data_IF_200766592336
#
_entry.id   IF_200766592336
#
_cell.length_a   1.000
_cell.length_b   1.000
_cell.length_c   1.000
_cell.angle_alpha   90.00
_cell.angle_beta   90.00
_cell.angle_gamma   90.00
#
_symmetry.space_group_name_H-M   'P 1'
#
loop_
_entity.id
_entity.type
_entity.pdbx_description
1 polymer ?
#
# COMPACT_ATOMS: atom_id res chain seq x y z
N UNK A 1 -26.45 1.62 -27.33
CA UNK A 1 -24.68 1.15 -27.76
C UNK A 1 -23.97 2.22 -26.49
N UNK A 2 -23.23 1.27 -26.34
CA UNK A 2 -22.38 1.67 -25.11
C UNK A 2 -21.22 2.57 -25.45
N UNK A 3 -20.99 3.98 -26.13
CA UNK A 3 -20.52 5.28 -26.70
C UNK A 3 -18.86 4.58 -25.96
N UNK A 4 -18.24 4.18 -26.62
CA UNK A 4 -16.66 4.06 -26.43
C UNK A 4 -16.34 5.76 -26.19
N UNK A 5 -15.28 5.64 -24.69
CA UNK A 5 -14.76 6.68 -24.37
C UNK A 5 -14.00 7.65 -24.86
N UNK A 6 -14.03 9.10 -25.44
CA UNK A 6 -13.47 9.94 -26.38
C UNK A 6 -11.90 9.44 -26.07
N UNK A 7 -10.97 9.82 -26.71
CA UNK A 7 -9.41 9.69 -26.81
C UNK A 7 -9.49 11.62 -25.54
N UNK A 8 -10.24 12.29 -26.16
CA UNK A 8 -9.72 14.18 -25.42
C UNK A 8 -10.43 13.84 -24.64
N UNK A 9 -11.58 13.01 -23.99
CA UNK A 9 -12.10 12.61 -22.96
C UNK A 9 -11.53 12.37 -21.68
N UNK A 10 -10.67 11.14 -22.12
CA UNK A 10 -9.89 10.46 -21.18
C UNK A 10 -8.27 11.41 -20.49
N UNK A 11 -7.58 11.58 -21.64
CA UNK A 11 -6.78 12.67 -21.42
C UNK A 11 -7.27 13.77 -20.29
N UNK A 12 -8.18 14.86 -20.38
CA UNK A 12 -8.97 15.62 -19.94
C UNK A 12 -9.31 14.94 -18.69
N UNK A 13 -9.72 13.93 -18.27
CA UNK A 13 -10.21 13.10 -16.96
C UNK A 13 -8.82 12.71 -16.37
N UNK A 14 -7.94 12.28 -17.11
CA UNK A 14 -6.50 11.93 -16.19
C UNK A 14 -5.80 13.50 -15.70
N UNK A 15 -6.32 14.45 -16.48
CA UNK A 15 -5.23 16.02 -16.55
C UNK A 15 -5.77 16.44 -15.19
N UNK A 16 -6.88 16.25 -14.90
CA UNK A 16 -7.79 16.98 -13.85
C UNK A 16 -7.99 15.93 -12.78
N UNK A 17 -7.61 14.77 -12.89
CA UNK A 17 -7.34 14.15 -11.57
C UNK A 17 -5.89 14.52 -10.94
N UNK A 18 -4.73 14.75 -11.83
CA UNK A 18 -3.71 14.92 -11.41
C UNK A 18 -3.06 16.20 -10.56
N UNK A 19 -2.75 16.00 -9.38
CA UNK A 19 -2.65 16.96 -8.16
C UNK A 19 -1.16 16.46 -7.30
N UNK A 20 -0.36 17.28 -7.79
CA UNK A 20 0.95 17.24 -6.80
C UNK A 20 1.43 18.44 -5.80
N UNK A 21 1.47 18.25 -4.56
CA UNK A 21 1.19 19.18 -3.29
C UNK A 21 2.15 19.97 -3.18
N UNK A 22 3.21 19.76 -4.02
CA UNK A 22 4.64 20.91 -3.92
C UNK A 22 4.45 21.95 -4.99
N UNK A 23 3.16 22.02 -6.03
CA UNK A 23 3.14 22.67 -7.21
C UNK A 23 2.15 22.85 -7.44
N UNK A 24 1.74 23.78 -8.00
CA UNK A 24 0.25 24.69 -8.58
C UNK A 24 0.82 25.12 -10.55
N UNK A 25 0.45 23.98 -11.11
CA UNK A 25 0.99 23.95 -12.58
C UNK A 25 -0.38 24.01 -13.47
N UNK A 26 -0.30 25.33 -14.31
CA UNK A 26 -1.30 25.59 -14.56
C UNK A 26 -1.42 25.15 -15.82
N UNK A 27 -0.48 24.51 -16.60
CA UNK A 27 0.37 23.78 -17.80
C UNK A 27 0.91 22.71 -18.11
N UNK A 28 0.98 21.27 -17.04
CA UNK A 28 1.84 20.38 -17.04
C UNK A 28 1.83 19.54 -17.93
N UNK A 29 0.18 19.23 -18.63
CA UNK A 29 -0.07 18.37 -19.67
C UNK A 29 0.88 18.66 -20.81
N UNK A 30 0.90 17.68 -21.86
CA UNK A 30 1.71 17.65 -22.89
C UNK A 30 0.97 17.14 -23.87
N UNK A 31 0.52 17.09 -25.07
CA UNK A 31 -0.08 16.17 -26.07
C UNK A 31 0.47 15.68 -26.44
N UNK A 32 2.01 15.33 -26.09
CA UNK A 32 2.19 14.20 -26.29
C UNK A 32 2.05 12.82 -25.49
N UNK A 33 1.88 12.95 -24.10
CA UNK A 33 1.28 12.32 -22.76
C UNK A 33 0.01 11.66 -23.20
N UNK A 34 -1.12 12.04 -24.34
CA UNK A 34 -2.48 11.70 -24.47
C UNK A 34 -1.88 10.33 -25.56
N UNK A 35 -0.91 10.35 -26.22
CA UNK A 35 -0.99 8.76 -26.63
C UNK A 35 -0.14 8.09 -26.01
N UNK A 36 0.22 8.03 -24.59
CA UNK A 36 0.79 7.44 -23.25
C UNK A 36 -0.54 6.74 -22.89
N UNK A 37 -1.59 8.07 -22.60
CA UNK A 37 -2.56 7.44 -22.06
C UNK A 37 -3.54 6.54 -22.42
N UNK A 38 -3.85 6.96 -23.98
CA UNK A 38 -4.98 6.24 -24.60
C UNK A 38 -3.75 4.93 -24.42
N UNK A 39 -2.56 4.74 -25.31
CA UNK A 39 -2.24 3.13 -25.04
C UNK A 39 -2.25 2.38 -23.63
N UNK A 40 -2.45 3.20 -22.83
CA UNK A 40 -2.82 2.34 -21.32
C UNK A 40 -4.29 2.04 -21.41
N UNK A 41 -5.18 3.24 -21.11
CA UNK A 41 -6.75 2.85 -21.54
C UNK A 41 -7.00 1.92 -22.59
N UNK A 42 -6.33 1.24 -23.54
CA UNK A 42 -7.15 0.19 -24.89
C UNK A 42 -6.61 -0.94 -24.43
N UNK A 43 -5.01 -0.51 -23.79
CA UNK A 43 -4.04 -2.32 -23.94
C UNK A 43 -4.99 -3.24 -22.15
N UNK A 44 -5.25 -3.66 -22.89
CA UNK A 44 -5.79 -4.62 -21.84
C UNK A 44 -4.80 -5.28 -20.75
N UNK A 45 -3.39 -5.19 -21.23
CA UNK A 45 -2.69 -5.68 -20.10
C UNK A 45 -2.22 -4.57 -19.69
N UNK A 46 -1.86 -3.59 -19.61
CA UNK A 46 -1.71 -2.54 -18.50
C UNK A 46 -3.08 -2.19 -17.81
N UNK A 47 -2.97 -2.91 -16.66
CA UNK A 47 -3.91 -2.49 -15.95
C UNK A 47 -3.14 -1.23 -14.68
N UNK A 48 -2.56 -0.82 -14.80
CA UNK A 48 -1.66 0.12 -14.00
C UNK A 48 -1.20 1.13 -14.67
N UNK A 49 -1.11 2.25 -14.23
CA UNK A 49 -0.70 3.61 -14.68
C UNK A 49 0.05 4.61 -13.64
N UNK A 50 1.49 4.67 -13.71
CA UNK A 50 1.91 5.63 -12.70
C UNK A 50 2.35 6.68 -13.44
N UNK A 51 2.51 7.75 -12.65
CA UNK A 51 2.12 9.03 -12.82
C UNK A 51 3.21 10.42 -12.12
N UNK A 52 4.21 10.25 -12.47
CA UNK A 52 5.33 11.03 -10.72
C UNK A 52 6.34 12.12 -12.00
N UNK A 53 6.53 12.76 -10.93
CA UNK A 53 7.78 13.72 -11.35
C UNK A 53 8.82 13.54 -11.23
N UNK A 54 9.74 13.29 -11.55
CA UNK A 54 11.30 12.29 -11.41
C UNK A 54 12.20 13.74 -10.89
N UNK A 55 12.18 15.02 -11.34
CA UNK A 55 13.43 15.89 -10.50
C UNK A 55 12.28 17.32 -10.92
N UNK A 56 12.88 18.14 -9.80
CA UNK A 56 12.11 19.25 -9.78
C UNK A 56 12.39 20.32 -9.82
N UNK A 57 13.42 20.32 -10.96
CA UNK A 57 13.98 21.18 -12.10
C UNK A 57 13.47 21.04 -13.30
N UNK A 58 13.07 20.05 -13.78
CA UNK A 58 12.55 19.82 -15.20
C UNK A 58 10.95 19.64 -15.10
N UNK A 59 10.21 19.69 -14.84
CA UNK A 59 9.07 20.20 -14.53
C UNK A 59 7.97 19.32 -15.34
N UNK A 60 8.36 17.70 -15.58
CA UNK A 60 7.87 16.57 -16.64
C UNK A 60 7.31 15.84 -15.99
N UNK A 61 6.32 15.34 -16.22
CA UNK A 61 5.55 14.00 -15.91
C UNK A 61 6.37 13.04 -16.70
N UNK A 62 7.05 11.92 -15.72
CA UNK A 62 7.29 10.71 -16.05
C UNK A 62 5.92 10.04 -15.90
N UNK A 63 5.82 8.48 -16.83
CA UNK A 63 5.03 7.55 -16.93
C UNK A 63 5.68 6.22 -17.13
N UNK A 64 4.92 5.41 -16.17
CA UNK A 64 4.88 4.29 -16.11
C UNK A 64 3.94 2.88 -15.90
N UNK A 65 3.97 1.80 -16.81
CA UNK A 65 2.73 0.94 -17.03
C UNK A 65 3.36 -0.31 -15.80
N UNK A 66 4.96 -0.24 -15.57
CA UNK A 66 4.93 -1.32 -14.13
C UNK A 66 5.42 -0.48 -13.18
N UNK A 67 5.61 -1.35 -11.97
CA UNK A 67 6.24 -0.15 -11.08
C UNK A 67 7.87 0.60 -10.57
N UNK A 68 7.55 2.02 -10.63
CA UNK A 68 8.68 3.06 -10.71
C UNK A 68 9.67 2.52 -10.08
N UNK A 69 11.51 2.20 -10.47
CA UNK A 69 12.36 2.04 -9.67
C UNK A 69 12.77 3.31 -8.97
N UNK A 70 12.08 4.63 -9.29
CA UNK A 70 12.66 5.48 -8.90
C UNK A 70 11.05 5.81 -7.45
N UNK A 71 10.21 4.95 -7.66
CA UNK A 71 9.46 4.85 -6.36
C UNK A 71 9.98 3.89 -5.07
N UNK A 72 10.81 2.71 -5.71
CA UNK A 72 11.28 2.29 -4.98
C UNK A 72 12.59 2.48 -4.58
N UNK A 73 13.49 3.17 -4.80
CA UNK A 73 14.81 3.71 -4.54
C UNK A 73 14.18 5.20 -3.66
N UNK A 74 13.20 5.66 -3.43
CA UNK A 74 12.39 6.35 -2.97
C UNK A 74 13.06 8.09 -3.21
N UNK A 75 13.34 8.38 -4.67
CA UNK A 75 13.88 9.13 -4.78
C UNK A 75 13.46 10.18 -5.75
N UNK A 76 11.65 10.34 -5.71
CA UNK A 76 10.57 11.37 -5.67
C UNK A 76 9.52 11.28 -4.10
N UNK A 77 8.89 12.36 -4.22
CA UNK A 77 8.44 12.97 -3.40
C UNK A 77 6.84 11.88 -3.36
N UNK A 78 6.30 12.31 -4.52
CA UNK A 78 4.93 11.78 -4.50
C UNK A 78 4.99 11.52 -6.04
N UNK A 79 3.68 10.30 -5.96
CA UNK A 79 3.13 9.56 -7.24
C UNK A 79 1.83 9.61 -7.44
N UNK A 80 1.05 9.49 -8.43
CA UNK A 80 -0.52 9.39 -8.69
C UNK A 80 0.04 7.36 -9.53
N UNK A 81 -1.20 6.74 -9.02
CA UNK A 81 -1.16 5.59 -9.49
C UNK A 81 -2.70 5.78 -9.85
N UNK A 82 -3.05 5.36 -11.36
CA UNK A 82 -4.22 5.08 -11.76
C UNK A 82 -4.61 3.46 -11.86
N UNK A 83 -5.34 2.61 -11.72
CA UNK A 83 -5.78 1.11 -11.50
C UNK A 83 -7.14 1.01 -12.22
N UNK A 84 -7.06 0.08 -13.01
CA UNK A 84 -8.26 -0.55 -13.68
C UNK A 84 -8.99 -1.46 -12.72
N UNK A 85 -9.95 -1.83 -12.08
CA UNK A 85 -10.37 -2.85 -11.04
C UNK A 85 -11.14 -4.08 -12.04
N UNK A 86 -11.87 -3.21 -12.86
CA UNK A 86 -12.45 -4.56 -13.92
C UNK A 86 -11.79 -4.28 -15.17
N UNK A 87 -12.25 -5.51 -16.34
CA UNK A 87 -11.91 -6.33 -17.24
C UNK A 87 -12.69 -5.64 -18.20
N UNK A 88 -14.09 -4.74 -17.79
CA UNK A 88 -14.99 -4.33 -18.53
C UNK A 88 -14.61 -3.37 -19.48
N UNK A 89 -15.25 -3.63 -20.67
CA UNK A 89 -15.16 -1.85 -21.46
C UNK A 89 -15.37 -0.76 -20.23
N UNK A 90 -14.47 0.08 -20.52
CA UNK A 90 -14.69 1.71 -19.99
C UNK A 90 -15.52 2.47 -20.75
N UNK A 91 -16.36 2.73 -20.24
CA UNK A 91 -17.50 3.89 -20.50
C UNK A 91 -17.72 5.42 -20.04
N UNK A 92 -18.25 6.58 -20.40
CA UNK A 92 -18.08 7.73 -19.77
C UNK A 92 -18.92 7.42 -18.55
N UNK A 93 -19.79 6.97 -18.43
CA UNK A 93 -20.56 6.32 -17.06
C UNK A 93 -20.09 5.33 -16.00
N UNK A 94 -19.10 4.65 -16.41
CA UNK A 94 -18.63 3.90 -15.58
C UNK A 94 -17.11 4.17 -15.12
N UNK A 95 -16.04 5.49 -15.79
CA UNK A 95 -15.25 5.45 -15.38
C UNK A 95 -14.89 6.12 -14.12
N UNK A 96 -15.44 6.40 -13.40
CA UNK A 96 -15.53 6.55 -12.02
C UNK A 96 -15.02 5.55 -10.96
N UNK A 97 -16.23 4.18 -11.92
CA UNK A 97 -16.75 3.32 -10.89
C UNK A 97 -15.60 2.06 -11.18
N UNK A 98 -14.85 2.20 -12.26
CA UNK A 98 -13.98 1.05 -12.81
C UNK A 98 -12.62 1.42 -13.02
N UNK A 99 -12.16 2.94 -12.48
CA UNK A 99 -10.83 3.18 -12.55
C UNK A 99 -10.61 3.91 -11.23
N UNK A 100 -9.78 3.03 -10.19
CA UNK A 100 -9.26 3.82 -8.94
C UNK A 100 -8.27 4.54 -9.51
N UNK A 101 -8.13 6.10 -8.71
CA UNK A 101 -6.89 6.72 -8.68
C UNK A 101 -7.07 7.33 -7.31
N UNK A 102 -5.26 6.90 -7.31
CA UNK A 102 -4.86 7.49 -5.68
C UNK A 102 -3.53 8.05 -5.82
N UNK A 103 -3.20 9.38 -4.61
CA UNK A 103 -2.00 9.92 -4.69
C UNK A 103 -1.32 9.40 -3.33
N UNK A 104 -0.07 9.36 -3.47
CA UNK A 104 0.58 8.41 -3.08
C UNK A 104 1.95 9.20 -2.06
N UNK A 105 2.50 9.40 -0.99
CA UNK A 105 3.79 9.69 -0.63
C UNK A 105 4.53 8.70 -0.99
N UNK A 106 5.86 9.09 -1.00
CA UNK A 106 7.01 7.87 -1.34
C UNK A 106 7.50 7.71 -0.24
N UNK A 107 7.27 7.49 0.62
CA UNK A 107 7.50 6.95 2.11
C UNK A 107 6.46 6.04 2.28
N UNK A 108 7.60 4.84 1.39
CA UNK A 108 6.41 3.59 1.55
C UNK A 108 6.61 2.47 3.18
N UNK A 109 7.27 2.75 4.00
CA UNK A 109 7.23 2.31 5.23
C UNK A 109 6.31 3.23 5.98
N UNK A 110 5.57 4.34 6.09
CA UNK A 110 4.65 4.96 6.91
C UNK A 110 3.56 4.94 6.08
N UNK A 111 3.58 4.62 4.88
CA UNK A 111 2.31 4.26 3.96
C UNK A 111 1.64 2.74 4.51
N UNK A 112 2.54 1.95 4.67
CA UNK A 112 2.38 0.51 4.72
C UNK A 112 1.79 0.96 6.63
N UNK A 113 2.76 1.17 7.05
CA UNK A 113 1.99 0.94 8.49
C UNK A 113 0.61 1.70 9.19
N UNK A 114 0.62 3.18 7.98
CA UNK A 114 -0.87 3.87 8.27
C UNK A 114 -2.38 2.93 7.67
N UNK A 115 -2.15 2.32 6.88
CA UNK A 115 -2.66 1.23 5.67
C UNK A 115 -2.85 0.44 6.84
N UNK A 116 -2.03 -0.14 7.70
CA UNK A 116 -2.27 -1.21 8.55
C UNK A 116 -3.17 -0.57 10.08
N UNK A 117 -2.39 0.50 10.26
CA UNK A 117 -3.14 1.16 11.45
C UNK A 117 -4.47 1.56 11.37
N UNK A 118 -4.81 2.03 10.26
CA UNK A 118 -5.92 2.78 9.43
C UNK A 118 -7.50 2.27 9.11
N UNK A 119 -7.32 1.10 8.54
CA UNK A 119 -7.42 -0.11 7.33
C UNK A 119 -7.83 -1.61 8.16
N UNK A 120 -6.58 -1.83 8.08
CA UNK A 120 -6.58 -3.61 8.69
C UNK A 120 -6.82 -3.80 9.85
N UNK A 121 -6.24 -3.13 10.87
CA UNK A 121 -6.44 -3.11 12.31
C UNK A 121 -7.86 -3.04 12.65
N UNK A 122 -8.55 -1.42 12.46
CA UNK A 122 -9.59 -1.64 12.27
C UNK A 122 -10.91 -2.95 11.91
N UNK A 123 -10.26 -3.16 10.74
CA UNK A 123 -11.30 -4.22 10.17
C UNK A 123 -11.46 -5.26 11.01
N UNK A 124 -10.20 -5.82 11.86
CA UNK A 124 -10.14 -6.69 12.80
C UNK A 124 -11.02 -7.44 14.17
N UNK A 125 -11.59 -5.69 14.42
CA UNK A 125 -12.75 -5.57 15.37
C UNK A 125 -13.76 -5.80 14.59
N UNK A 126 -14.20 -5.34 13.32
CA UNK A 126 -14.85 -5.54 12.85
C UNK A 126 -15.75 -6.75 12.66
N UNK A 127 -17.19 -6.94 13.71
CA UNK A 127 -18.03 -8.26 13.28
C UNK A 127 -18.40 -8.35 11.76
N UNK A 128 -17.42 -8.77 10.84
CA UNK A 128 -17.82 -9.42 9.61
C UNK A 128 -19.18 -10.44 9.26
N UNK A 129 -20.15 -10.52 8.89
CA UNK A 129 -20.99 -11.82 8.17
C UNK A 129 -20.07 -13.03 7.92
N UNK A 130 -18.99 -12.97 8.42
CA UNK A 130 -17.81 -13.99 8.06
C UNK A 130 -18.11 -15.12 8.82
N UNK A 131 -17.96 -16.27 8.22
CA UNK A 131 -17.49 -17.77 9.02
C UNK A 131 -16.64 -17.34 9.97
N UNK A 132 -16.67 -17.97 11.29
CA UNK A 132 -15.50 -17.66 12.46
C UNK A 132 -14.44 -17.77 12.00
N UNK A 133 -14.09 -19.44 11.43
CA UNK A 133 -12.73 -19.97 10.60
C UNK A 133 -11.90 -18.90 9.70
N UNK A 134 -12.98 -18.21 9.11
CA UNK A 134 -12.63 -17.60 8.05
C UNK A 134 -11.72 -16.11 8.46
N UNK A 135 -12.79 -15.47 9.85
CA UNK A 135 -12.22 -14.65 10.45
C UNK A 135 -10.65 -14.44 11.34
N UNK A 136 -10.85 -15.88 12.27
CA UNK A 136 -9.99 -16.22 12.32
C UNK A 136 -8.64 -16.12 11.75
N UNK A 137 -8.51 -16.61 10.87
CA UNK A 137 -7.53 -16.74 10.02
C UNK A 137 -7.09 -15.87 9.40
N UNK A 138 -8.05 -14.98 8.92
CA UNK A 138 -7.84 -13.60 8.29
C UNK A 138 -7.09 -12.52 9.49
N UNK A 139 -7.47 -12.64 10.59
CA UNK A 139 -6.95 -12.11 12.33
C UNK A 139 -5.20 -12.58 12.08
N UNK A 140 -5.21 -14.05 12.03
CA UNK A 140 -3.92 -14.25 12.20
C UNK A 140 -3.01 -14.26 11.33
N UNK A 141 -3.29 -14.24 10.14
CA UNK A 141 -2.16 -13.56 9.40
C UNK A 141 -1.96 -11.95 8.99
N UNK A 142 -2.86 -11.05 9.35
CA UNK A 142 -2.84 -9.74 9.97
C UNK A 142 -1.70 -9.31 10.90
N UNK A 143 -2.01 -10.18 11.65
CA UNK A 143 -1.17 -10.24 12.89
C UNK A 143 0.34 -10.66 12.85
N UNK A 144 0.80 -11.52 12.26
CA UNK A 144 1.90 -12.05 11.22
C UNK A 144 2.70 -11.33 10.11
N UNK A 145 1.83 -10.64 9.15
CA UNK A 145 2.00 -9.80 8.83
C UNK A 145 2.58 -8.42 9.20
N UNK A 146 1.93 -7.60 10.00
CA UNK A 146 2.11 -6.90 11.54
C UNK A 146 3.80 -6.93 11.67
N UNK A 147 3.76 -7.93 12.53
CA UNK A 147 5.09 -7.99 12.99
C UNK A 147 5.96 -8.40 12.24
N UNK A 148 5.88 -8.98 11.12
CA UNK A 148 7.04 -8.59 9.76
C UNK A 148 6.99 -7.83 9.36
N UNK A 149 6.09 -6.78 9.33
CA UNK A 149 6.68 -5.42 8.48
C UNK A 149 6.89 -4.68 9.72
N UNK A 150 6.63 -4.62 10.79
CA UNK A 150 7.56 -3.94 12.30
C UNK A 150 9.11 -4.55 12.38
N UNK A 151 9.12 -5.66 12.14
CA UNK A 151 10.76 -6.17 12.35
C UNK A 151 11.42 -5.49 10.92
N UNK A 152 11.01 -5.60 9.55
CA UNK A 152 11.28 -5.25 8.75
C UNK A 152 11.86 -3.71 8.88
N UNK A 153 11.37 -2.87 9.36
CA UNK A 153 11.45 -1.39 9.13
C UNK A 153 11.88 -0.70 10.47
N UNK A 154 11.88 -1.19 11.89
CA UNK A 154 12.00 -1.03 12.88
C UNK A 154 13.50 -1.21 13.78
N UNK A 155 14.56 -1.82 12.49
CA UNK A 155 15.89 -2.34 12.97
C UNK A 155 15.90 -2.84 14.39
N UNK A 156 15.29 -3.51 14.89
CA UNK A 156 15.09 -4.32 16.04
C UNK A 156 14.36 -3.51 17.54
N UNK A 157 14.01 -2.05 17.05
CA UNK A 157 13.69 -1.32 18.32
C UNK A 157 12.07 -1.53 19.05
N UNK A 158 11.00 -1.75 17.90
CA UNK A 158 9.82 -2.14 18.42
C UNK A 158 9.54 -3.57 18.06
N UNK A 159 9.10 -3.85 19.13
CA UNK A 159 8.42 -4.98 19.46
C UNK A 159 6.34 -4.78 18.89
N UNK A 160 6.03 -5.74 18.19
CA UNK A 160 4.21 -5.87 17.88
C UNK A 160 3.95 -5.96 18.60
N UNK A 161 2.48 -5.56 19.74
CA UNK A 161 1.90 -5.77 20.72
C UNK A 161 0.31 -5.80 19.96
N UNK A 162 -0.23 -7.19 20.00
CA UNK A 162 -1.40 -6.97 19.16
C UNK A 162 -2.64 -6.61 20.47
N UNK A 163 -3.45 -5.83 20.02
CA UNK A 163 -4.41 -5.24 20.60
C UNK A 163 -5.75 -5.78 21.30
N UNK A 164 -5.13 -7.53 22.00
CA UNK A 164 -5.96 -8.43 22.57
C UNK A 164 -6.49 -7.79 23.91
N UNK A 165 -7.43 -7.89 24.56
CA UNK A 165 -7.99 -7.99 25.46
C UNK A 165 -7.65 -8.51 26.77
N UNK A 166 -7.04 -8.63 27.86
CA UNK A 166 -7.23 -9.60 28.61
C UNK A 166 -8.70 -10.52 28.76
N UNK A 167 -9.77 -9.94 28.84
CA UNK A 167 -10.64 -10.70 29.09
C UNK A 167 -11.42 -11.64 27.83
N UNK A 168 -10.88 -10.81 26.51
CA UNK A 168 -10.77 -12.17 25.17
C UNK A 168 -9.91 -13.25 25.61
N UNK A 169 -8.62 -12.87 26.28
CA UNK A 169 -7.92 -14.14 25.78
C UNK A 169 -8.59 -15.52 26.72
N UNK A 170 -9.55 -15.30 27.71
CA UNK A 170 -10.59 -16.19 28.27
C UNK A 170 -11.34 -17.05 27.41
N UNK A 171 -11.86 -15.92 26.50
CA UNK A 171 -13.45 -16.75 25.98
C UNK A 171 -12.29 -17.30 24.57
N UNK A 172 -11.13 -16.79 24.40
CA UNK A 172 -10.51 -17.82 23.14
C UNK A 172 -9.35 -18.84 23.74
N UNK A 173 -9.36 -18.89 25.30
CA UNK A 173 -8.52 -20.71 25.59
C UNK A 173 -9.25 -21.42 24.68
N UNK A 174 -9.80 -21.56 24.70
CA UNK A 174 -10.86 -23.10 23.80
C UNK A 174 -10.46 -22.80 22.23
N UNK A 175 -10.01 -22.06 21.73
CA UNK A 175 -9.46 -21.88 20.49
C UNK A 175 -8.57 -21.53 20.41
N UNK A 176 -8.37 -23.28 19.51
CA UNK A 176 -6.46 -24.07 18.94
C UNK A 176 -6.18 -22.74 18.03
N UNK A 177 -7.11 -21.82 17.20
CA UNK A 177 -6.44 -21.05 16.49
C UNK A 177 -6.05 -19.56 17.09
N UNK A 178 -6.54 -19.59 18.02
CA UNK A 178 -5.76 -18.64 18.55
C UNK A 178 -4.63 -18.70 19.88
N UNK A 179 -4.56 -19.93 20.16
CA UNK A 179 -3.84 -20.34 21.19
C UNK A 179 -2.27 -20.42 20.29
N UNK A 180 -2.34 -20.98 18.78
CA UNK A 180 -1.28 -21.23 17.99
C UNK A 180 -0.65 -19.46 17.65
N UNK A 181 -1.63 -18.50 17.72
CA UNK A 181 -1.54 -17.44 17.52
C UNK A 181 -0.55 -16.89 18.27
N UNK A 182 -0.73 -17.06 19.41
CA UNK A 182 -0.04 -16.82 20.37
C UNK A 182 0.91 -17.10 21.22
N UNK A 183 1.31 -18.57 20.54
CA UNK A 183 2.50 -19.34 20.58
C UNK A 183 3.17 -18.57 19.36
N UNK A 184 3.10 -18.95 18.48
CA UNK A 184 3.50 -17.50 17.05
C UNK A 184 4.18 -15.91 17.52
N UNK A 185 3.10 -15.60 18.12
CA UNK A 185 3.51 -14.21 18.75
C UNK A 185 5.11 -14.41 19.85
N UNK A 186 4.84 -15.06 20.76
CA UNK A 186 6.20 -15.03 21.76
C UNK A 186 7.17 -15.53 21.23
N UNK A 187 7.06 -16.76 20.29
CA UNK A 187 8.47 -17.12 19.50
C UNK A 187 8.73 -15.99 18.48
N UNK A 188 7.99 -15.15 18.15
CA UNK A 188 8.73 -13.69 17.42
C UNK A 188 9.20 -12.85 18.05
N UNK A 189 8.60 -12.41 19.74
CA UNK A 189 9.05 -11.94 20.51
C UNK A 189 10.54 -12.04 21.38
N UNK A 190 10.46 -13.39 21.36
CA UNK A 190 11.58 -14.12 21.99
C UNK A 190 13.08 -14.07 21.06
N UNK A 191 12.39 -14.24 19.41
CA UNK A 191 13.58 -13.94 18.53
C UNK A 191 14.09 -12.51 18.17
N UNK A 192 13.17 -11.61 18.59
CA UNK A 192 13.32 -10.06 18.65
C UNK A 192 14.54 -9.56 19.52
N UNK A 193 14.10 -10.35 20.86
CA UNK A 193 14.40 -10.24 22.23
C UNK A 193 15.84 -10.74 22.13
N UNK A 194 16.20 -11.69 21.55
CA UNK A 194 17.47 -12.07 21.09
C UNK A 194 18.45 -11.49 20.36
N UNK A 195 17.67 -11.25 18.75
CA UNK A 195 18.36 -10.08 18.28
C UNK A 195 19.02 -9.09 18.20
N UNK A 196 17.97 -8.32 19.56
CA UNK A 196 18.54 -6.93 20.50
C UNK A 196 19.99 -6.91 21.22
N UNK A 197 20.08 -8.13 21.61
CA UNK A 197 20.63 -8.89 23.21
C UNK A 197 22.03 -9.02 21.94
N UNK A 198 22.03 -9.50 20.65
CA UNK A 198 23.08 -9.97 20.38
C UNK A 198 23.84 -8.72 19.44
N UNK A 199 22.42 -7.86 19.45
CA UNK A 199 23.20 -6.65 18.43
C UNK A 199 23.98 -5.38 19.56
N UNK A 200 23.06 -5.43 21.03
CA UNK A 200 23.69 -4.94 21.72
C UNK A 200 25.29 -5.15 22.18
N UNK A 201 25.94 -6.36 22.35
CA UNK A 201 27.21 -7.33 22.08
C UNK A 201 27.82 -7.13 20.92
N UNK A 202 27.70 -7.02 20.30
CA UNK A 202 28.29 -6.29 19.07
C UNK A 202 28.32 -5.42 18.89
N UNK A 203 27.90 -4.00 19.52
CA UNK A 203 27.98 -2.60 19.77
C UNK A 203 29.24 -2.30 20.92
N UNK A 204 29.34 -3.34 21.92
CA UNK A 204 30.00 -3.56 23.05
C UNK A 204 31.52 -3.98 22.68
N UNK A 205 31.44 -4.26 21.77
CA UNK A 205 32.60 -5.22 21.14
C UNK A 205 33.63 -4.44 19.73
N UNK A 206 32.54 -3.49 19.32
CA UNK A 206 33.41 -2.41 18.17
C UNK A 206 33.89 -0.78 19.39
N UNK A 207 33.48 -0.68 20.62
CA UNK A 207 34.15 0.29 21.56
C UNK A 207 35.18 -0.14 22.03
N UNK A 208 35.78 -1.47 22.03
CA UNK A 208 36.67 -1.70 22.31
C UNK A 208 37.90 -1.76 21.36
#
# INVERSE_FOLDING_TARGET
>A
MEEEVSEDFISVWIENKISLSKFNFTNLWNNSYNKIVHKWMYNVNYKILFIYLKDYNDIKLSFSFDFPNEVIDETIDEYIIFLKINSKKITYENIDNTVLYNKVKCEIKENILNLMDRVFIPMLDMKNNSPINIQNDFNITTVEFMTYITQLFSKNKLIYYPKISVDQIELFSTDKNYIQLLEKLLDHWISDIEKLFKNVKRQKKKNK
#
